data_IF_535258248933
#
_entry.id   IF_535258248933
#
_cell.length_a   1.000
_cell.length_b   1.000
_cell.length_c   1.000
_cell.angle_alpha   90.00
_cell.angle_beta   90.00
_cell.angle_gamma   90.00
#
_symmetry.space_group_name_H-M   'P 1'
#
loop_
_entity.id
_entity.type
_entity.pdbx_description
1 polymer ?
#
# COMPACT_ATOMS: atom_id res chain seq x y z
N UNK A 1 -61.87 8.05 -9.72
CA UNK A 1 -61.14 8.78 -10.64
C UNK A 1 -59.78 8.60 -9.85
N UNK A 2 -58.84 7.34 -10.21
CA UNK A 2 -57.32 7.33 -9.99
C UNK A 2 -56.33 8.82 -10.88
N UNK A 3 -55.98 9.10 -9.47
CA UNK A 3 -54.84 10.57 -9.63
C UNK A 3 -53.87 9.84 -11.01
N UNK A 4 -53.78 11.48 -11.65
CA UNK A 4 -53.22 10.85 -13.45
C UNK A 4 -51.77 11.68 -13.14
N UNK A 5 -51.15 11.71 -12.06
CA UNK A 5 -49.44 12.81 -11.87
C UNK A 5 -48.73 12.22 -11.34
N UNK A 6 -48.72 10.92 -11.17
CA UNK A 6 -47.30 10.56 -10.58
C UNK A 6 -46.27 10.18 -11.42
N UNK A 7 -45.39 11.61 -11.12
CA UNK A 7 -44.06 12.18 -11.72
C UNK A 7 -43.22 11.35 -11.65
N UNK A 8 -42.60 9.70 -12.11
CA UNK A 8 -42.14 8.85 -11.61
C UNK A 8 -40.86 8.97 -11.62
N UNK A 9 -39.96 9.08 -10.68
CA UNK A 9 -38.85 9.66 -10.32
C UNK A 9 -37.60 9.24 -11.72
N UNK A 10 -37.82 8.40 -12.41
CA UNK A 10 -37.39 7.88 -13.84
C UNK A 10 -37.61 9.09 -15.03
N UNK A 11 -38.70 9.61 -15.01
CA UNK A 11 -39.08 11.19 -16.13
C UNK A 11 -38.45 12.00 -15.33
N UNK A 12 -38.36 12.35 -13.77
CA UNK A 12 -37.63 13.30 -13.45
C UNK A 12 -36.13 13.23 -13.88
N UNK A 13 -35.43 12.09 -13.28
CA UNK A 13 -33.98 11.77 -13.77
C UNK A 13 -33.89 12.27 -15.26
N UNK A 14 -34.80 11.38 -15.87
CA UNK A 14 -34.35 11.31 -17.75
C UNK A 14 -34.15 13.30 -18.02
N UNK A 15 -35.26 14.27 -17.68
CA UNK A 15 -35.60 15.51 -17.73
C UNK A 15 -34.32 15.88 -17.36
N UNK A 16 -33.55 15.74 -15.79
CA UNK A 16 -32.29 16.28 -15.36
C UNK A 16 -30.89 16.19 -16.06
N UNK A 17 -30.32 14.82 -16.47
CA UNK A 17 -29.42 15.00 -17.12
C UNK A 17 -29.68 15.64 -18.38
N UNK A 18 -28.63 16.59 -18.19
CA UNK A 18 -28.12 17.56 -19.40
C UNK A 18 -27.79 16.33 -20.50
N UNK A 19 -28.00 16.52 -22.18
CA UNK A 19 -27.27 15.88 -22.93
C UNK A 19 -25.69 15.83 -22.77
N UNK A 20 -24.41 14.52 -22.34
CA UNK A 20 -23.90 14.72 -22.75
C UNK A 20 -22.78 15.27 -23.85
N UNK A 21 -21.95 15.92 -25.10
CA UNK A 21 -22.08 16.24 -26.33
C UNK A 21 -20.86 14.58 -26.36
N UNK A 22 -21.60 14.28 -26.96
CA UNK A 22 -21.12 12.79 -28.04
C UNK A 22 -20.05 12.91 -28.10
N UNK A 23 -19.07 13.82 -28.55
CA UNK A 23 -17.87 14.26 -28.46
C UNK A 23 -17.09 13.74 -27.24
N UNK A 24 -17.79 14.23 -25.78
CA UNK A 24 -17.22 13.60 -24.53
C UNK A 24 -17.44 12.61 -24.37
N UNK A 25 -18.49 11.86 -24.90
CA UNK A 25 -18.43 10.53 -24.42
C UNK A 25 -17.52 9.80 -25.13
N UNK A 26 -17.04 9.93 -26.63
CA UNK A 26 -15.98 9.14 -27.48
C UNK A 26 -14.91 9.62 -26.61
N UNK A 27 -14.53 10.73 -26.55
CA UNK A 27 -13.39 10.81 -25.91
C UNK A 27 -12.81 10.32 -24.35
N UNK A 28 -13.63 10.00 -23.65
CA UNK A 28 -13.76 9.42 -22.32
C UNK A 28 -13.83 7.93 -22.49
N UNK A 29 -14.73 7.25 -23.50
CA UNK A 29 -14.56 5.98 -24.09
C UNK A 29 -13.32 5.41 -24.78
N UNK A 30 -12.61 6.39 -25.54
CA UNK A 30 -11.53 6.11 -26.60
C UNK A 30 -10.52 6.05 -25.12
N UNK A 31 -10.35 7.33 -24.40
CA UNK A 31 -8.88 7.25 -23.27
C UNK A 31 -9.25 6.08 -22.36
N UNK A 32 -10.68 5.27 -21.86
CA UNK A 32 -10.25 4.14 -21.46
C UNK A 32 -10.01 3.19 -21.66
N UNK A 33 -10.59 2.94 -22.99
CA UNK A 33 -10.28 1.87 -24.23
C UNK A 33 -8.50 1.61 -24.12
N UNK A 34 -7.68 3.11 -24.32
CA UNK A 34 -6.11 2.56 -24.58
C UNK A 34 -5.97 2.72 -23.40
N UNK A 35 -6.33 3.40 -22.19
CA UNK A 35 -5.51 2.78 -20.93
C UNK A 35 -6.11 1.43 -20.57
N UNK A 36 -7.10 1.25 -20.56
CA UNK A 36 -6.90 -0.51 -20.70
C UNK A 36 -6.78 -1.28 -21.46
N UNK A 37 -7.03 -0.85 -22.71
CA UNK A 37 -5.71 -1.58 -23.70
C UNK A 37 -4.23 -1.89 -23.40
N UNK A 38 -3.86 -1.13 -23.07
CA UNK A 38 -2.13 -0.73 -22.13
C UNK A 38 -2.04 -1.82 -21.09
N UNK A 39 -3.16 -1.45 -20.17
CA UNK A 39 -3.30 -2.40 -18.97
C UNK A 39 -3.20 -4.04 -19.15
N UNK A 40 -3.62 -4.18 -19.98
CA UNK A 40 -3.85 -5.52 -20.71
C UNK A 40 -3.06 -6.10 -21.23
N UNK A 41 -2.59 -5.28 -21.93
CA UNK A 41 -0.82 -5.39 -22.83
C UNK A 41 0.04 -6.41 -22.21
N UNK A 42 0.18 -5.17 -20.87
CA UNK A 42 1.10 -5.13 -19.52
C UNK A 42 0.85 -6.52 -19.03
N UNK A 43 -0.25 -7.25 -18.41
CA UNK A 43 -0.62 -7.74 -17.62
C UNK A 43 -0.63 -8.91 -18.81
N UNK A 44 -0.59 -9.07 -20.04
CA UNK A 44 -0.97 -10.21 -21.18
C UNK A 44 0.60 -10.55 -21.08
N UNK A 45 1.43 -9.78 -21.19
CA UNK A 45 2.82 -10.04 -21.62
C UNK A 45 3.61 -10.40 -20.16
N UNK A 46 3.22 -9.92 -19.01
CA UNK A 46 3.51 -10.72 -18.00
C UNK A 46 2.85 -12.47 -17.56
N UNK A 47 1.74 -12.06 -17.83
CA UNK A 47 1.17 -13.96 -17.48
C UNK A 47 2.12 -14.43 -18.71
N UNK A 48 2.17 -14.43 -20.10
CA UNK A 48 2.42 -15.20 -20.70
C UNK A 48 3.76 -15.47 -20.63
N UNK A 49 5.32 -14.46 -19.91
CA UNK A 49 6.07 -15.02 -19.76
C UNK A 49 6.09 -15.78 -18.46
N UNK A 50 5.47 -15.58 -17.80
CA UNK A 50 5.84 -16.49 -16.15
C UNK A 50 5.02 -18.34 -16.60
N UNK A 51 3.99 -18.31 -17.37
CA UNK A 51 3.71 -19.73 -18.27
C UNK A 51 4.32 -20.10 -18.87
N UNK A 52 5.15 -19.49 -19.53
CA UNK A 52 6.55 -19.94 -20.55
C UNK A 52 7.55 -20.56 -19.78
N UNK A 53 7.76 -19.64 -18.23
CA UNK A 53 8.94 -19.71 -17.78
C UNK A 53 9.18 -20.90 -16.97
N UNK A 54 10.14 -22.06 -16.82
CA UNK A 54 9.88 -22.87 -16.08
C UNK A 54 10.55 -22.51 -14.78
N UNK A 55 9.89 -23.33 -13.52
CA UNK A 55 9.94 -23.03 -12.25
C UNK A 55 11.45 -23.03 -11.44
N UNK A 56 11.93 -22.00 -10.99
CA UNK A 56 12.98 -22.16 -10.60
C UNK A 56 13.41 -23.27 -9.03
N UNK A 57 14.20 -23.73 -8.92
CA UNK A 57 14.21 -24.24 -6.87
C UNK A 57 13.62 -23.14 -5.89
N UNK A 58 12.56 -23.32 -5.10
CA UNK A 58 12.08 -22.82 -4.24
C UNK A 58 10.96 -21.22 -4.72
N UNK A 59 10.78 -22.24 -5.86
CA UNK A 59 9.59 -21.09 -6.79
C UNK A 59 8.41 -21.60 -6.10
N UNK A 60 7.75 -22.57 -5.94
CA UNK A 60 6.43 -23.37 -4.83
C UNK A 60 6.41 -22.37 -4.14
N UNK A 61 7.28 -22.53 -2.82
CA UNK A 61 7.22 -22.02 -1.81
C UNK A 61 7.26 -20.07 -1.84
N UNK A 62 7.96 -19.53 -3.02
CA UNK A 62 8.14 -18.17 -3.17
C UNK A 62 6.11 -18.22 -3.28
N UNK A 63 6.11 -18.37 -4.52
CA UNK A 63 4.55 -18.50 -4.88
C UNK A 63 3.54 -18.50 -3.63
N UNK A 64 3.69 -19.54 -2.94
CA UNK A 64 2.73 -19.76 -1.79
C UNK A 64 3.16 -18.16 -0.88
N UNK A 65 4.27 -17.99 -0.41
CA UNK A 65 4.31 -17.24 0.89
C UNK A 65 3.86 -15.59 -0.10
N UNK A 66 4.30 -15.19 -1.40
CA UNK A 66 3.77 -14.22 -2.14
C UNK A 66 2.28 -13.98 -1.65
N UNK A 67 1.57 -15.40 -2.05
CA UNK A 67 0.48 -15.24 -2.07
C UNK A 67 -0.37 -15.00 -0.68
N UNK A 68 0.32 -15.89 0.26
CA UNK A 68 0.08 -15.52 1.61
C UNK A 68 0.00 -13.63 1.98
N UNK A 69 1.30 -13.59 1.68
CA UNK A 69 1.47 -11.63 1.80
C UNK A 69 0.73 -10.93 1.24
N UNK A 70 0.00 -11.46 -0.12
CA UNK A 70 -0.95 -10.86 -0.73
C UNK A 70 -2.45 -10.37 -0.52
N UNK A 71 -2.75 -11.90 0.08
CA UNK A 71 -3.70 -12.14 0.94
C UNK A 71 -3.97 -11.25 1.87
N UNK A 72 -2.84 -10.87 2.85
CA UNK A 72 -3.01 -10.29 4.29
C UNK A 72 -2.63 -9.36 4.28
N UNK A 73 -1.89 -8.94 3.03
CA UNK A 73 -2.20 -7.12 2.59
C UNK A 73 -3.43 -6.35 2.23
N UNK A 74 -4.53 -7.55 1.35
CA UNK A 74 -5.80 -7.32 0.60
C UNK A 74 -6.58 -7.05 1.72
N UNK A 75 -6.44 -8.32 3.27
CA UNK A 75 -7.57 -8.13 3.53
C UNK A 75 -7.51 -6.91 5.26
N UNK A 76 -5.72 -6.84 5.15
CA UNK A 76 -5.52 -5.22 5.70
C UNK A 76 -6.08 -3.84 5.41
N UNK A 77 -5.92 -4.01 4.04
CA UNK A 77 -6.51 -2.71 3.26
C UNK A 77 -8.04 -2.75 3.35
N UNK A 78 -8.79 -3.83 3.16
CA UNK A 78 -10.18 -4.43 3.09
C UNK A 78 -10.95 -3.24 4.43
N UNK A 79 -10.25 -4.12 5.88
CA UNK A 79 -10.44 -3.79 7.06
C UNK A 79 -9.89 -2.40 7.66
N UNK A 80 -9.35 -1.53 6.88
CA UNK A 80 -8.79 -0.08 7.42
C UNK A 80 -9.92 0.81 6.80
N UNK A 81 -10.55 0.45 5.04
CA UNK A 81 -11.31 0.93 4.72
C UNK A 81 -12.92 0.69 5.14
N UNK A 82 -13.08 -0.71 5.51
CA UNK A 82 -14.19 -1.31 5.75
C UNK A 82 -14.94 -1.87 4.17
N UNK A 83 -15.24 -2.90 4.13
CA UNK A 83 -15.15 -3.73 2.70
C UNK A 83 -16.55 -3.21 1.87
N UNK A 84 -17.69 -3.08 3.26
CA UNK A 84 -18.95 -2.00 2.91
C UNK A 84 -18.88 -0.81 3.13
N UNK A 85 -18.99 0.09 2.38
CA UNK A 85 -19.08 1.50 3.30
C UNK A 85 -20.05 2.43 2.39
N UNK A 86 -21.00 3.63 3.01
CA UNK A 86 -21.74 4.15 2.06
C UNK A 86 -21.10 5.42 2.03
N UNK A 87 -21.17 6.18 1.35
CA UNK A 87 -20.27 7.48 0.27
C UNK A 87 -21.18 8.38 1.52
N UNK A 88 -20.79 9.72 1.61
CA UNK A 88 -21.27 10.92 2.34
C UNK A 88 -22.25 11.29 2.06
N UNK A 89 -22.77 11.16 0.98
CA UNK A 89 -23.92 11.66 -0.11
C UNK A 89 -24.68 10.79 0.01
N UNK A 90 -24.57 9.62 0.57
CA UNK A 90 -25.84 8.08 0.34
C UNK A 90 -26.15 8.58 2.07
N UNK A 91 -25.21 8.69 2.95
CA UNK A 91 -25.54 8.31 4.39
C UNK A 91 -26.82 9.44 5.48
N UNK A 92 -26.93 10.61 4.50
CA UNK A 92 -28.12 11.34 4.94
C UNK A 92 -29.41 10.67 5.05
N UNK A 93 -29.57 9.08 3.92
CA UNK A 93 -30.35 8.29 3.52
C UNK A 93 -30.93 7.18 4.59
N UNK A 94 -29.36 6.95 5.33
CA UNK A 94 -29.33 6.08 5.76
C UNK A 94 -30.28 6.24 7.22
N UNK A 95 -30.70 5.70 7.02
CA UNK A 95 -31.95 5.62 8.74
C UNK A 95 -30.98 5.02 10.18
N UNK A 96 -31.03 5.97 10.89
CA UNK A 96 -30.73 5.25 12.24
C UNK A 96 -31.03 4.16 12.94
N UNK A 97 -32.45 3.46 12.57
CA UNK A 97 -32.98 3.05 13.26
C UNK A 97 -32.35 1.60 12.40
N UNK A 98 -32.79 0.47 13.24
CA UNK A 98 -32.21 -0.70 12.90
C UNK A 98 -33.24 -1.83 11.63
N UNK A 99 -33.09 -1.18 11.08
CA UNK A 99 -34.06 -1.64 9.19
C UNK A 99 -33.09 -3.11 8.43
N UNK A 100 -33.86 -3.75 8.03
CA UNK A 100 -33.20 -5.00 7.13
C UNK A 100 -32.30 -4.03 6.14
N UNK A 101 -31.28 -3.89 5.89
CA UNK A 101 -30.31 -3.26 4.80
C UNK A 101 -29.93 -4.09 3.84
N UNK A 102 -30.01 -5.73 3.81
CA UNK A 102 -29.28 -6.58 3.35
C UNK A 102 -29.86 -6.39 1.61
N UNK A 103 -31.12 -6.06 1.34
CA UNK A 103 -31.48 -5.62 0.25
C UNK A 103 -30.52 -4.79 -0.90
N UNK A 104 -30.54 -3.68 0.11
CA UNK A 104 -29.99 -2.39 -1.15
C UNK A 104 -28.77 -2.53 -0.60
N UNK A 105 -27.70 -3.42 -0.15
CA UNK A 105 -25.97 -3.71 -0.03
C UNK A 105 -25.92 -5.12 -0.88
N UNK A 106 -26.87 -5.49 -0.97
CA UNK A 106 -26.29 -6.81 -1.77
C UNK A 106 -25.62 -6.55 -3.44
N UNK A 107 -26.30 -5.85 -4.06
CA UNK A 107 -25.42 -5.60 -5.41
C UNK A 107 -24.57 -4.97 -5.35
N UNK A 108 -23.84 -4.36 -4.61
CA UNK A 108 -22.38 -3.58 -3.86
C UNK A 108 -21.99 -4.52 -3.48
N UNK A 109 -21.89 -5.47 -2.92
CA UNK A 109 -21.35 -6.60 -2.31
C UNK A 109 -21.07 -7.66 -3.02
N UNK A 110 -22.30 -7.99 -4.42
CA UNK A 110 -21.82 -8.69 -5.35
C UNK A 110 -20.52 -8.10 -6.38
N UNK A 111 -20.64 -6.95 -6.53
CA UNK A 111 -19.80 -6.31 -7.28
C UNK A 111 -18.28 -5.93 -6.48
N UNK A 112 -18.25 -6.19 -5.47
CA UNK A 112 -17.11 -6.37 -4.69
C UNK A 112 -16.46 -8.20 -4.79
N UNK A 113 -17.21 -9.03 -5.00
CA UNK A 113 -16.62 -10.34 -4.61
C UNK A 113 -16.53 -10.31 -6.34
N UNK A 114 -16.88 -10.11 -7.29
CA UNK A 114 -16.30 -9.84 -8.55
C UNK A 114 -15.23 -9.09 -9.04
N UNK A 115 -15.01 -7.58 -8.44
CA UNK A 115 -13.81 -7.22 -8.39
C UNK A 115 -12.80 -8.10 -7.59
N UNK A 116 -12.92 -8.69 -6.27
CA UNK A 116 -12.02 -9.20 -5.68
C UNK A 116 -11.49 -10.69 -6.24
N UNK A 117 -12.81 -11.28 -7.24
CA UNK A 117 -12.21 -12.49 -7.54
C UNK A 117 -11.44 -12.07 -8.66
N UNK A 118 -11.56 -10.97 -9.46
CA UNK A 118 -10.77 -10.45 -10.75
C UNK A 118 -8.98 -10.18 -9.93
N UNK A 119 -9.21 -8.90 -8.78
CA UNK A 119 -7.69 -9.27 -8.36
C UNK A 119 -6.77 -10.48 -7.83
N UNK A 120 -7.54 -11.16 -7.41
CA UNK A 120 -7.34 -12.83 -6.90
C UNK A 120 -6.17 -12.98 -7.97
N UNK A 121 -7.22 -13.10 -9.57
CA UNK A 121 -6.60 -13.84 -10.92
C UNK A 121 -5.48 -12.96 -11.24
N UNK A 122 -5.56 -11.59 -10.94
CA UNK A 122 -4.41 -10.73 -11.35
C UNK A 122 -3.43 -10.97 -10.60
N UNK A 123 -3.76 -11.24 -9.16
CA UNK A 123 -2.36 -11.20 -8.26
C UNK A 123 -1.36 -12.88 -8.64
N UNK A 124 -2.65 -13.77 -9.03
CA UNK A 124 -1.98 -15.24 -9.04
C UNK A 124 -1.01 -14.89 -10.89
N UNK A 125 -1.49 -14.20 -11.87
CA UNK A 125 -0.66 -14.14 -12.81
C UNK A 125 0.81 -13.04 -12.76
N UNK A 126 0.54 -11.77 -11.65
CA UNK A 126 1.66 -11.57 -11.35
C UNK A 126 2.91 -12.55 -10.60
N UNK A 127 2.34 -13.24 -9.56
CA UNK A 127 2.91 -14.17 -9.08
C UNK A 127 3.30 -15.27 -10.17
N UNK A 128 2.84 -15.88 -11.11
CA UNK A 128 3.32 -16.81 -12.08
C UNK A 128 4.62 -16.16 -13.07
N UNK A 129 4.14 -14.70 -13.31
CA UNK A 129 5.41 -14.08 -14.14
C UNK A 129 6.54 -13.83 -13.70
N UNK A 130 6.66 -13.76 -12.34
CA UNK A 130 7.58 -13.58 -11.44
C UNK A 130 8.26 -14.93 -11.08
N UNK A 131 7.53 -15.89 -10.91
CA UNK A 131 8.56 -17.50 -10.12
C UNK A 131 8.38 -18.74 -11.23
N UNK A 132 7.42 -18.25 -12.14
CA UNK A 132 7.08 -19.37 -13.32
C UNK A 132 5.68 -20.09 -12.38
N UNK A 133 4.98 -20.90 -13.47
CA UNK A 133 4.56 -21.91 -13.40
C UNK A 133 4.27 -22.99 -12.51
N UNK A 134 3.90 -22.54 -11.54
CA UNK A 134 3.98 -24.31 -10.74
C UNK A 134 2.78 -24.87 -10.48
N UNK A 135 1.51 -24.59 -10.68
CA UNK A 135 0.26 -25.65 -10.78
C UNK A 135 -0.21 -24.94 -12.47
N UNK A 136 -0.87 -26.01 -12.75
CA UNK A 136 -1.67 -25.68 -14.20
C UNK A 136 -2.47 -24.52 -13.94
N UNK A 137 -2.38 -23.67 -15.32
CA UNK A 137 -3.12 -22.08 -15.37
C UNK A 137 -4.81 -21.83 -14.93
N UNK A 138 -5.38 -22.99 -14.93
CA UNK A 138 -6.67 -23.00 -14.77
C UNK A 138 -6.80 -23.19 -13.44
N UNK A 139 -6.16 -24.26 -12.86
CA UNK A 139 -6.65 -24.33 -11.14
C UNK A 139 -6.12 -23.00 -10.61
N UNK A 140 -5.14 -22.21 -10.96
CA UNK A 140 -4.41 -21.36 -10.03
C UNK A 140 -5.42 -20.15 -10.23
N UNK A 141 -5.88 -19.83 -11.78
CA UNK A 141 -6.77 -18.97 -11.86
C UNK A 141 -8.15 -19.22 -10.85
N UNK A 142 -8.74 -20.56 -11.30
CA UNK A 142 -9.57 -20.70 -9.97
C UNK A 142 -9.63 -20.47 -8.70
N UNK A 143 -7.95 -20.98 -8.41
CA UNK A 143 -7.70 -20.99 -6.48
C UNK A 143 -7.45 -19.18 -6.67
N UNK A 144 -7.01 -18.30 -7.34
CA UNK A 144 -7.28 -16.80 -7.41
C UNK A 144 -8.15 -16.33 -6.82
N UNK A 145 -9.11 -16.56 -7.84
CA UNK A 145 -10.48 -16.21 -7.63
C UNK A 145 -10.97 -16.27 -6.60
N UNK A 146 -10.73 -17.75 -6.04
CA UNK A 146 -11.59 -17.97 -4.85
C UNK A 146 -11.03 -17.51 -3.67
N UNK A 147 -9.62 -17.15 -3.72
CA UNK A 147 -8.77 -16.73 -2.39
C UNK A 147 -9.18 -15.45 -2.21
N UNK A 148 -9.19 -14.53 -3.81
CA UNK A 148 -9.70 -13.12 -3.28
C UNK A 148 -11.39 -12.85 -2.94
N UNK A 149 -12.40 -13.75 -3.44
CA UNK A 149 -13.51 -13.85 -2.69
C UNK A 149 -13.81 -14.14 -1.26
N UNK A 150 -12.84 -15.07 -0.87
CA UNK A 150 -12.44 -15.57 0.59
C UNK A 150 -12.02 -14.37 1.16
N UNK A 151 -11.06 -14.13 0.93
CA UNK A 151 -10.57 -12.75 2.00
C UNK A 151 -11.77 -11.52 1.83
N UNK A 152 -12.38 -10.91 0.99
CA UNK A 152 -13.55 -9.87 0.62
C UNK A 152 -14.39 -10.46 1.59
N UNK A 153 -14.80 -11.38 1.28
CA UNK A 153 -15.96 -12.05 1.77
C UNK A 153 -15.81 -12.12 3.52
N UNK A 154 -14.53 -12.42 4.10
CA UNK A 154 -14.34 -12.87 5.95
C UNK A 154 -14.27 -11.39 5.53
N UNK A 155 -13.21 -10.52 5.44
CA UNK A 155 -13.15 -9.22 5.89
C UNK A 155 -14.56 -8.24 5.90
N UNK A 156 -15.90 -8.69 4.95
CA UNK A 156 -17.31 -8.35 5.58
C UNK A 156 -17.61 -8.86 6.83
N UNK A 157 -17.34 -10.53 7.04
CA UNK A 157 -17.87 -10.80 8.46
C UNK A 157 -16.86 -10.47 9.87
N UNK A 158 -15.62 -10.12 9.50
CA UNK A 158 -15.31 -9.46 10.30
C UNK A 158 -15.78 -7.95 10.65
N UNK A 159 -16.18 -7.07 9.38
CA UNK A 159 -16.41 -5.87 10.17
C UNK A 159 -17.31 -6.00 10.96
N UNK A 160 -18.07 -7.17 10.60
CA UNK A 160 -19.17 -6.79 11.83
C UNK A 160 -18.85 -7.17 13.20
N UNK A 161 -18.13 -7.90 13.34
CA UNK A 161 -17.14 -8.36 14.89
C UNK A 161 -16.39 -7.09 15.46
N UNK A 162 -16.70 -7.57 16.87
CA UNK A 162 -15.78 -6.49 17.58
C UNK A 162 -13.99 -6.56 17.53
N UNK A 163 -14.23 -7.72 16.90
CA UNK A 163 -12.30 -8.19 17.09
C UNK A 163 -11.52 -7.67 15.64
N UNK A 164 -10.62 -7.01 16.38
CA UNK A 164 -9.76 -6.20 15.57
C UNK A 164 -7.96 -7.09 14.83
N UNK A 165 -8.11 -8.05 13.98
CA UNK A 165 -7.52 -9.01 13.56
C UNK A 165 -5.82 -8.40 13.20
N UNK A 166 -5.58 -7.00 13.51
CA UNK A 166 -4.46 -6.20 12.59
C UNK A 166 -3.30 -6.26 13.49
N UNK A 167 -3.34 -6.70 14.61
CA UNK A 167 -2.19 -7.46 15.21
C UNK A 167 -1.71 -8.54 14.73
N UNK A 168 -3.24 -9.86 14.41
CA UNK A 168 -2.81 -11.14 14.19
C UNK A 168 -2.03 -11.28 12.16
N UNK A 169 -2.95 -10.29 11.53
CA UNK A 169 -2.63 -10.02 10.44
C UNK A 169 -1.10 -9.48 10.08
N UNK A 170 -0.53 -8.63 10.90
CA UNK A 170 0.86 -8.10 10.87
C UNK A 170 2.11 -9.03 11.73
N UNK A 171 1.25 -10.38 12.06
CA UNK A 171 2.47 -11.35 12.83
C UNK A 171 2.65 -11.83 11.19
N UNK A 172 1.05 -12.67 10.29
CA UNK A 172 1.00 -13.05 9.49
C UNK A 172 1.99 -12.15 8.05
N UNK A 173 2.12 -11.39 8.09
CA UNK A 173 2.85 -10.43 7.30
C UNK A 173 4.64 -10.38 7.76
N UNK A 174 4.53 -10.33 9.03
CA UNK A 174 5.82 -10.71 9.24
C UNK A 174 6.82 -12.23 8.73
N UNK A 175 5.70 -13.03 9.42
CA UNK A 175 5.65 -14.63 9.23
C UNK A 175 6.17 -14.47 7.42
N UNK A 176 5.40 -14.19 6.34
CA UNK A 176 5.46 -14.33 5.24
C UNK A 176 6.97 -13.70 4.72
N UNK A 177 7.12 -12.55 5.20
CA UNK A 177 8.51 -12.38 5.20
C UNK A 177 9.59 -12.55 5.10
N UNK A 178 9.90 -13.36 6.29
CA UNK A 178 10.71 -14.09 7.19
C UNK A 178 10.66 -15.64 6.09
N UNK A 179 9.60 -15.95 5.73
CA UNK A 179 9.47 -17.18 4.56
C UNK A 179 9.92 -16.52 3.23
N UNK A 180 9.76 -15.65 2.58
CA UNK A 180 10.38 -15.24 1.35
C UNK A 180 11.61 -15.14 1.89
N UNK A 181 12.39 -14.88 2.36
CA UNK A 181 13.52 -14.85 2.75
C UNK A 181 14.80 -16.09 3.06
N UNK A 182 13.85 -17.38 3.37
CA UNK A 182 14.32 -18.59 3.13
C UNK A 182 13.28 -19.73 2.30
N UNK A 183 13.79 -19.63 0.90
CA UNK A 183 13.24 -20.22 0.15
C UNK A 183 13.53 -21.96 0.31
N UNK A 184 12.42 -22.61 0.74
CA UNK A 184 12.55 -24.22 0.96
C UNK A 184 12.29 -24.57 -0.32
N UNK A 185 12.85 -26.13 -0.75
CA UNK A 185 11.99 -26.98 -1.51
C UNK A 185 10.80 -27.28 -1.77
N UNK A 186 9.74 -27.37 -1.86
CA UNK A 186 8.39 -27.41 -1.69
C UNK A 186 8.15 -29.14 -2.65
N UNK A 187 8.15 -30.21 -2.54
CA UNK A 187 8.08 -31.15 -3.64
C UNK A 187 6.67 -31.32 -4.65
N UNK A 188 5.74 -30.75 -4.98
CA UNK A 188 4.69 -30.61 -5.36
C UNK A 188 4.35 -31.67 -6.74
N UNK A 189 4.09 -32.72 -6.19
CA UNK A 189 3.66 -33.87 -7.06
C UNK A 189 2.72 -33.39 -7.92
N UNK A 190 3.02 -33.30 -9.62
CA UNK A 190 2.01 -33.15 -10.08
C UNK A 190 1.38 -34.19 -10.37
N UNK A 191 -0.22 -34.09 -9.63
CA UNK A 191 -1.23 -35.15 -9.24
C UNK A 191 -2.22 -34.74 -7.90
N UNK A 192 -1.55 -34.29 -7.29
CA UNK A 192 -2.24 -33.89 -5.85
C UNK A 192 -3.41 -33.06 -5.76
N UNK A 193 -2.86 -32.26 -6.74
CA UNK A 193 -4.16 -30.82 -6.90
C UNK A 193 -5.31 -30.49 -7.10
N UNK A 194 -6.34 -31.24 -7.88
CA UNK A 194 -7.38 -31.66 -8.14
C UNK A 194 -8.18 -31.20 -7.26
N UNK A 195 -7.94 -31.88 -6.02
CA UNK A 195 -8.87 -31.32 -4.62
C UNK A 195 -9.07 -29.71 -4.31
N UNK A 196 -7.73 -29.26 -4.62
CA UNK A 196 -7.47 -27.48 -4.15
C UNK A 196 -8.56 -26.78 -4.74
N UNK A 197 -8.60 -26.79 -5.72
CA UNK A 197 -9.63 -25.48 -6.39
C UNK A 197 -10.97 -25.77 -6.19
N UNK A 198 -11.45 -27.05 -5.65
CA UNK A 198 -12.86 -27.53 -5.10
C UNK A 198 -12.67 -27.31 -3.62
N UNK A 199 -11.71 -26.94 -2.40
CA UNK A 199 -11.80 -26.79 -1.53
C UNK A 199 -11.69 -25.08 -1.52
N UNK A 200 -10.73 -24.47 -2.18
CA UNK A 200 -10.97 -23.13 -2.18
C UNK A 200 -12.34 -22.28 -2.70
N UNK A 201 -13.07 -22.72 -3.81
CA UNK A 201 -14.30 -22.50 -3.68
C UNK A 201 -15.53 -22.71 -2.75
N UNK A 202 -15.08 -24.04 -2.63
CA UNK A 202 -16.42 -24.29 -1.24
C UNK A 202 -15.98 -23.31 -0.03
N UNK A 203 -15.13 -22.89 0.38
CA UNK A 203 -14.65 -22.18 1.41
C UNK A 203 -14.91 -20.39 1.13
N UNK A 204 -14.89 -20.28 -0.08
CA UNK A 204 -15.46 -19.09 -0.29
C UNK A 204 -16.40 -19.13 -0.51
N UNK A 205 -17.21 -19.69 -0.97
CA UNK A 205 -18.77 -19.33 -1.39
C UNK A 205 -18.97 -19.66 0.26
N UNK A 206 -18.87 -20.43 1.20
CA UNK A 206 -19.36 -20.51 2.34
C UNK A 206 -19.16 -18.94 3.45
N UNK A 207 -17.85 -18.37 3.28
CA UNK A 207 -17.48 -17.13 3.45
C UNK A 207 -18.68 -16.37 2.87
N UNK A 208 -18.96 -15.79 1.20
CA UNK A 208 -19.66 -15.42 0.54
C UNK A 208 -20.83 -15.40 1.41
N UNK A 209 -21.42 -16.48 1.35
CA UNK A 209 -23.01 -17.17 1.86
C UNK A 209 -22.93 -16.06 3.45
N UNK A 210 -21.90 -16.27 4.31
CA UNK A 210 -21.58 -15.76 5.75
C UNK A 210 -21.64 -14.40 5.62
N UNK A 211 -21.13 -13.37 4.70
CA UNK A 211 -21.11 -12.15 4.65
C UNK A 211 -22.16 -11.89 4.05
N UNK A 212 -23.15 -12.60 3.50
CA UNK A 212 -24.51 -11.65 2.68
C UNK A 212 -25.29 -11.96 3.55
N UNK A 213 -25.58 -13.05 4.75
CA UNK A 213 -26.38 -13.01 6.02
C UNK A 213 -25.64 -11.44 7.00
N UNK A 214 -24.29 -11.58 7.10
CA UNK A 214 -24.10 -10.80 7.68
C UNK A 214 -24.31 -9.29 7.37
N UNK A 215 -24.70 -8.74 5.74
CA UNK A 215 -25.16 -7.48 5.43
C UNK A 215 -26.03 -7.19 5.95
N UNK A 216 -27.13 -7.47 6.70
CA UNK A 216 -28.46 -7.44 7.35
C UNK A 216 -28.38 -6.99 8.30
N UNK A 217 -27.11 -7.27 8.97
CA UNK A 217 -26.84 -6.53 10.16
C UNK A 217 -25.72 -5.39 10.87
N UNK A 218 -25.64 -4.99 9.96
CA UNK A 218 -24.30 -3.97 9.51
C UNK A 218 -25.19 -2.81 10.27
N UNK A 219 -24.28 -2.10 11.13
CA UNK A 219 -24.52 -0.70 12.07
C UNK A 219 -24.01 0.44 11.14
N UNK A 220 -25.05 1.55 11.07
CA UNK A 220 -24.53 3.32 10.18
C UNK A 220 -23.41 3.65 10.82
N UNK A 221 -22.72 3.15 12.12
CA UNK A 221 -21.52 3.31 12.63
C UNK A 221 -20.55 2.80 11.35
N UNK A 222 -20.74 1.46 10.88
CA UNK A 222 -19.72 0.35 10.57
C UNK A 222 -19.87 0.92 9.44
N UNK A 223 -20.48 1.65 8.47
CA UNK A 223 -20.85 2.27 6.72
C UNK A 223 -20.38 3.24 6.90
N UNK A 224 -20.40 4.05 8.19
CA UNK A 224 -20.15 5.46 8.15
C UNK A 224 -18.49 5.57 7.85
N UNK A 225 -17.75 4.86 9.18
CA UNK A 225 -16.84 4.65 9.22
C UNK A 225 -15.34 4.67 7.93
N UNK A 226 -15.86 3.74 6.98
CA UNK A 226 -15.69 3.64 5.43
C UNK A 226 -15.57 5.36 4.45
N UNK A 227 -16.99 5.63 4.52
CA UNK A 227 -16.91 6.12 3.20
C UNK A 227 -16.34 7.49 3.53
N UNK A 228 -15.44 8.43 4.46
CA UNK A 228 -14.46 9.21 4.63
C UNK A 228 -13.43 8.82 3.91
N UNK A 229 -12.99 7.79 4.52
CA UNK A 229 -11.53 7.42 4.22
C UNK A 229 -11.72 6.99 2.60
N UNK A 230 -13.04 6.61 2.30
CA UNK A 230 -12.60 6.13 0.48
C UNK A 230 -12.93 7.55 0.03
N UNK A 231 -13.75 8.54 0.38
CA UNK A 231 -13.62 9.93 -0.43
C UNK A 231 -12.25 10.18 -0.64
N UNK A 232 -11.22 10.22 0.66
CA UNK A 232 -10.24 10.87 0.49
C UNK A 232 -8.93 10.07 -0.59
N UNK A 233 -9.06 8.83 -0.28
CA UNK A 233 -8.17 8.11 -0.89
C UNK A 233 -8.52 7.87 -2.41
N UNK A 234 -10.20 8.31 -2.92
CA UNK A 234 -10.13 8.53 -4.31
C UNK A 234 -9.69 10.09 -4.55
N UNK A 235 -9.73 10.93 -3.43
CA UNK A 235 -9.25 12.31 -4.38
C UNK A 235 -7.91 12.50 -4.00
N UNK A 236 -7.06 11.72 -3.33
CA UNK A 236 -5.59 11.62 -3.10
C UNK A 236 -5.31 11.04 -4.34
N UNK A 237 -6.03 10.05 -4.83
CA UNK A 237 -5.62 9.07 -6.58
C UNK A 237 -5.94 10.16 -7.45
N UNK A 238 -6.88 10.62 -7.53
CA UNK A 238 -6.94 11.41 -8.96
C UNK A 238 -6.50 12.62 -8.91
N UNK A 239 -5.59 13.48 -7.51
CA UNK A 239 -5.09 14.51 -7.61
C UNK A 239 -3.05 13.66 -7.60
N UNK A 240 -2.97 12.57 -7.56
CA UNK A 240 -1.87 11.89 -7.27
C UNK A 240 -0.74 12.57 -5.71
N UNK A 241 -2.02 12.89 -5.19
CA UNK A 241 -1.45 13.58 -3.34
C UNK A 241 -1.55 12.62 -2.69
N UNK A 242 -0.50 11.56 -2.66
CA UNK A 242 -0.72 10.81 -1.12
C UNK A 242 -0.36 11.02 0.04
N UNK A 243 -0.07 11.93 -0.05
CA UNK A 243 0.92 12.88 1.40
C UNK A 243 -0.65 12.90 2.07
N UNK A 244 -1.76 14.00 1.55
CA UNK A 244 -2.70 14.03 1.49
C UNK A 244 -3.84 12.56 2.48
N UNK A 245 -4.03 11.53 2.04
CA UNK A 245 -4.11 10.09 2.56
C UNK A 245 -2.72 9.90 3.68
N UNK A 246 -1.69 10.08 3.65
CA UNK A 246 -1.04 9.39 4.55
C UNK A 246 -1.16 10.71 5.95
N UNK A 247 -1.30 11.93 5.57
CA UNK A 247 -1.78 12.87 6.74
C UNK A 247 -3.28 12.24 7.36
N UNK A 248 -4.28 12.18 6.55
CA UNK A 248 -5.54 11.64 7.49
C UNK A 248 -5.32 10.26 7.87
N UNK A 249 -4.76 9.27 7.36
CA UNK A 249 -4.19 8.26 7.96
C UNK A 249 -3.64 8.11 9.39
N UNK A 250 -2.36 9.15 9.47
CA UNK A 250 -1.78 9.67 10.52
C UNK A 250 -2.21 10.28 11.88
N UNK A 251 -3.51 11.34 11.42
CA UNK A 251 -4.15 11.60 12.64
C UNK A 251 -5.59 10.25 12.74
N UNK A 252 -6.29 10.17 11.96
CA UNK A 252 -7.14 8.71 12.53
C UNK A 252 -6.22 7.83 13.25
N UNK A 253 -5.01 7.67 13.39
CA UNK A 253 -3.90 6.69 13.86
C UNK A 253 -3.64 7.20 15.58
N UNK A 254 -3.67 8.68 15.21
CA UNK A 254 -3.26 9.35 16.48
C UNK A 254 -4.32 9.60 17.21
N UNK A 255 -6.15 9.76 16.67
CA UNK A 255 -7.05 10.15 17.73
C UNK A 255 -7.45 8.61 18.11
N UNK A 256 -7.11 7.12 17.50
CA UNK A 256 -7.34 5.71 17.49
C UNK A 256 -6.49 5.43 18.85
N UNK A 257 -5.50 5.68 18.88
CA UNK A 257 -4.45 5.50 20.20
C UNK A 257 -4.70 6.29 20.88
N UNK A 258 -5.22 7.87 21.25
CA UNK A 258 -5.74 8.74 22.13
C UNK A 258 -4.71 9.05 23.15
N UNK A 259 -3.89 8.07 23.87
CA UNK A 259 -3.20 8.60 24.69
C UNK A 259 -1.68 7.52 24.79
N UNK A 260 -0.41 8.15 25.02
CA UNK A 260 0.60 7.78 24.64
C UNK A 260 1.17 7.44 25.75
N UNK A 261 1.87 6.79 26.32
CA UNK A 261 2.80 6.88 27.73
C UNK A 261 3.82 7.51 27.20
N UNK A 262 4.20 8.71 28.38
CA UNK A 262 5.52 9.05 28.35
C UNK A 262 6.54 8.37 28.25
N UNK A 263 7.52 8.30 27.45
CA UNK A 263 8.36 7.49 27.87
C UNK A 263 9.93 8.17 28.18
N UNK A 264 10.87 7.50 28.67
CA UNK A 264 11.95 8.15 29.47
C UNK A 264 13.17 8.13 28.28
N UNK A 265 13.49 9.85 28.49
CA UNK A 265 14.73 9.69 27.12
C UNK A 265 15.75 8.92 28.35
N UNK A 266 16.37 7.73 28.09
CA UNK A 266 17.65 7.48 28.56
C UNK A 266 19.04 8.15 28.78
N UNK A 267 18.89 9.29 28.01
CA UNK A 267 20.35 9.73 27.69
C UNK A 267 20.92 10.52 29.15
N UNK A 268 20.54 10.27 29.97
CA UNK A 268 21.38 11.03 31.23
C UNK A 268 20.87 10.09 32.35
N UNK A 269 22.18 9.25 32.73
CA UNK A 269 22.49 8.39 33.79
C UNK A 269 21.74 9.05 35.34
N UNK A 270 21.79 8.23 35.97
CA UNK A 270 20.84 8.35 37.50
C UNK A 270 21.87 9.86 38.37
N UNK A 271 23.18 9.93 38.18
CA UNK A 271 23.99 10.37 38.32
C UNK A 271 24.36 12.11 37.71
N UNK A 272 23.71 12.31 36.69
CA UNK A 272 23.78 13.82 35.97
C UNK A 272 22.90 14.72 35.94
N UNK A 273 21.82 15.05 37.42
CA UNK A 273 21.13 15.78 37.70
C UNK A 273 21.62 17.47 37.47
N UNK A 274 22.90 17.42 37.29
CA UNK A 274 23.40 18.80 37.86
C UNK A 274 24.39 19.63 36.80
N UNK A 275 24.52 18.57 35.90
CA UNK A 275 25.85 19.25 34.72
C UNK A 275 24.73 19.30 32.98
N UNK A 276 24.81 20.44 32.40
CA UNK A 276 23.81 20.52 31.50
C UNK A 276 24.33 19.68 30.68
N UNK A 277 22.84 19.24 29.75
CA UNK A 277 23.36 17.59 29.09
C UNK A 277 24.03 18.26 27.48
N UNK A 278 25.27 17.48 27.35
CA UNK A 278 25.98 17.81 26.22
C UNK A 278 25.69 17.51 25.05
N UNK A 279 25.92 18.51 23.91
CA UNK A 279 25.24 18.30 22.75
C UNK A 279 25.08 17.34 21.85
N UNK A 280 26.21 16.28 22.14
CA UNK A 280 25.95 14.64 22.01
C UNK A 280 24.36 13.97 22.61
N UNK A 281 24.68 14.71 24.05
CA UNK A 281 23.40 13.52 24.77
C UNK A 281 21.96 14.29 24.11
N UNK A 282 21.67 15.21 23.96
CA UNK A 282 20.62 15.80 22.76
C UNK A 282 20.15 15.51 21.63
N UNK A 283 21.50 15.11 20.68
CA UNK A 283 20.94 14.68 19.60
C UNK A 283 20.91 13.20 19.85
N UNK A 284 21.45 12.48 20.39
CA UNK A 284 21.02 10.68 20.86
C UNK A 284 19.57 11.20 21.51
N UNK A 285 19.17 11.65 22.34
CA UNK A 285 17.83 11.96 22.52
C UNK A 285 16.93 11.98 21.54
N UNK A 286 16.74 13.08 20.49
CA UNK A 286 16.25 13.28 19.60
C UNK A 286 16.21 11.98 18.59
N UNK A 287 17.13 11.51 18.40
CA UNK A 287 17.38 9.83 17.47
C UNK A 287 16.64 9.09 18.64
N UNK A 288 16.93 8.90 19.60
CA UNK A 288 16.18 7.83 20.40
C UNK A 288 14.61 8.24 20.36
N UNK A 289 14.20 9.49 20.40
CA UNK A 289 12.45 9.51 19.47
C UNK A 289 12.37 9.30 18.63
N UNK A 290 12.77 9.24 17.86
CA UNK A 290 12.71 8.38 16.11
C UNK A 290 12.72 7.02 16.52
N UNK A 291 13.43 6.45 17.35
CA UNK A 291 13.53 4.63 17.63
C UNK A 291 11.95 4.87 18.61
N UNK A 292 12.21 5.18 19.33
CA UNK A 292 10.31 5.21 19.78
C UNK A 292 9.09 5.27 19.40
N UNK A 293 9.16 6.17 17.92
CA UNK A 293 8.46 6.50 16.94
C UNK A 293 8.19 5.45 16.49
N UNK A 294 9.24 4.83 15.72
CA UNK A 294 9.34 3.47 14.97
C UNK A 294 8.88 2.35 15.60
N UNK A 295 9.37 1.85 17.54
CA UNK A 295 8.27 1.06 17.93
C UNK A 295 6.67 1.30 18.36
N UNK A 296 6.11 2.52 18.36
CA UNK A 296 4.49 2.72 18.23
C UNK A 296 4.26 2.94 17.09
N UNK A 297 5.31 2.42 15.58
CA UNK A 297 4.68 2.27 14.91
C UNK A 297 4.82 1.32 13.69
N UNK A 298 4.50 0.02 14.48
CA UNK A 298 4.92 -1.43 13.70
C UNK A 298 4.70 -1.85 12.39
N UNK A 299 3.65 -1.30 11.54
CA UNK A 299 3.29 -0.88 10.29
C UNK A 299 4.20 -0.70 9.82
N UNK A 300 4.88 0.13 9.87
CA UNK A 300 6.43 0.94 9.31
C UNK A 300 7.37 0.32 9.12
N UNK A 301 7.67 -0.21 10.10
CA UNK A 301 9.01 -1.78 10.40
C UNK A 301 8.54 -2.78 9.47
N UNK A 302 7.17 -3.29 9.51
CA UNK A 302 6.45 -4.06 8.59
C UNK A 302 6.75 -4.01 7.14
N UNK A 303 6.36 -2.52 6.64
CA UNK A 303 6.56 -2.80 4.91
C UNK A 303 8.11 -2.39 4.94
N UNK A 304 8.90 -2.03 5.75
CA UNK A 304 10.02 -1.61 5.53
C UNK A 304 10.94 -3.65 5.34
N UNK A 305 10.51 -4.62 6.07
CA UNK A 305 10.68 -5.88 6.08
C UNK A 305 10.30 -6.08 5.07
N UNK A 306 9.03 -5.91 4.15
CA UNK A 306 8.29 -6.67 3.62
C UNK A 306 8.86 -6.16 2.43
N UNK A 307 9.62 -5.33 2.11
CA UNK A 307 10.50 -4.94 0.68
C UNK A 307 12.24 -5.82 0.72
N UNK A 308 12.53 -6.47 1.84
CA UNK A 308 13.45 -7.36 1.89
C UNK A 308 13.44 -8.17 0.54
N UNK A 309 12.41 -9.06 0.13
CA UNK A 309 12.00 -10.02 -0.71
C UNK A 309 12.36 -9.38 -2.02
N UNK A 310 12.14 -7.87 -2.22
CA UNK A 310 12.09 -7.31 -3.55
C UNK A 310 13.06 -7.57 -4.64
N UNK A 311 14.58 -7.34 -4.20
CA UNK A 311 15.26 -7.70 -4.93
C UNK A 311 15.74 -9.41 -5.52
N UNK A 312 15.62 -9.86 -4.51
CA UNK A 312 15.77 -11.29 -4.30
C UNK A 312 14.89 -12.19 -5.28
N UNK A 313 13.55 -11.40 -5.27
CA UNK A 313 12.13 -12.28 -6.02
C UNK A 313 12.45 -11.21 -7.47
N UNK A 314 13.19 -10.25 -8.05
CA UNK A 314 13.19 -10.04 -9.09
C UNK A 314 14.64 -10.46 -9.78
N UNK A 315 15.73 -11.17 -9.35
CA UNK A 315 16.59 -12.12 -9.83
C UNK A 315 15.86 -13.40 -10.08
N UNK A 316 15.15 -13.79 -9.05
CA UNK A 316 14.11 -15.17 -9.40
C UNK A 316 12.92 -14.99 -10.55
N UNK A 317 12.63 -14.17 -10.69
CA UNK A 317 12.31 -13.07 -11.76
C UNK A 317 12.90 -13.46 -13.31
N UNK A 318 14.00 -13.70 -13.69
CA UNK A 318 15.05 -14.27 -14.40
C UNK A 318 15.02 -12.64 -14.93
N UNK A 319 15.25 -11.67 -14.26
CA UNK A 319 15.79 -10.54 -14.36
C UNK A 319 16.83 -9.59 -14.01
N UNK A 320 18.17 -10.79 -13.58
CA UNK A 320 19.30 -10.57 -12.62
C UNK A 320 19.98 -9.20 -12.98
N UNK A 321 19.74 -8.93 -14.12
CA UNK A 321 20.09 -6.99 -14.34
C UNK A 321 19.93 -6.02 -13.97
N UNK A 322 18.46 -5.99 -13.34
CA UNK A 322 17.71 -5.42 -12.63
C UNK A 322 17.76 -5.56 -11.43
N UNK A 323 17.79 -6.48 -11.00
CA UNK A 323 18.36 -6.30 -9.32
C UNK A 323 18.69 -6.03 -8.56
N UNK A 324 19.62 -5.00 -8.91
CA UNK A 324 20.41 -3.79 -7.87
C UNK A 324 19.81 -2.39 -8.61
N UNK A 325 18.91 -2.18 -9.69
CA UNK A 325 18.50 -0.95 -9.57
C UNK A 325 17.04 -0.81 -8.60
N UNK A 326 16.45 -2.48 -8.71
CA UNK A 326 15.66 -2.50 -7.77
C UNK A 326 15.85 -2.64 -6.17
N UNK A 327 17.00 -2.76 -5.99
CA UNK A 327 17.69 -2.99 -4.74
C UNK A 327 17.69 -1.34 -3.97
N UNK A 328 17.83 -0.23 -5.34
CA UNK A 328 18.16 0.87 -4.61
C UNK A 328 16.29 1.50 -4.32
N UNK A 329 15.81 1.25 -5.08
CA UNK A 329 14.36 1.53 -5.55
C UNK A 329 13.78 0.83 -3.94
N UNK A 330 13.93 -0.12 -3.75
CA UNK A 330 13.50 -0.90 -2.44
C UNK A 330 13.67 0.19 -1.24
N UNK A 331 15.57 0.32 -1.36
CA UNK A 331 16.15 1.23 0.01
C UNK A 331 15.65 2.28 -0.20
N UNK A 332 15.29 2.77 -1.51
CA UNK A 332 14.42 4.40 -0.61
C UNK A 332 13.14 4.17 -0.12
N UNK A 333 12.19 3.30 -0.96
CA UNK A 333 10.67 3.29 -0.09
C UNK A 333 11.11 2.48 1.16
N UNK A 334 12.29 1.69 1.97
CA UNK A 334 12.26 1.12 2.93
C UNK A 334 12.03 2.04 3.64
N UNK A 335 13.39 2.96 3.34
CA UNK A 335 14.15 3.95 4.13
C UNK A 335 13.22 5.29 4.25
N UNK A 336 12.05 5.93 3.41
CA UNK A 336 11.33 6.62 3.50
C UNK A 336 9.88 6.54 4.58
N UNK A 337 9.92 5.38 4.79
CA UNK A 337 9.36 4.61 6.22
C UNK A 337 9.58 5.08 7.50
N UNK A 338 11.10 5.26 7.94
CA UNK A 338 11.74 5.77 8.69
C UNK A 338 11.89 7.20 8.69
N UNK A 339 12.04 7.91 7.71
CA UNK A 339 11.80 9.48 7.59
C UNK A 339 10.53 10.53 8.27
N UNK A 340 9.70 9.41 9.23
CA UNK A 340 8.73 10.41 9.31
C UNK A 340 9.32 11.70 10.08
N UNK A 341 10.30 11.29 11.44
CA UNK A 341 11.27 12.40 12.05
C UNK A 341 11.19 13.67 11.46
N UNK A 342 12.10 13.34 10.36
CA UNK A 342 12.84 14.18 9.84
C UNK A 342 11.87 14.99 8.60
N UNK A 343 10.95 14.22 8.48
CA UNK A 343 10.14 15.14 7.34
C UNK A 343 9.08 15.67 8.11
N UNK A 344 8.50 15.82 9.33
CA UNK A 344 8.21 16.47 10.63
C UNK A 344 8.99 17.83 10.81
N UNK A 345 10.03 17.52 11.15
CA UNK A 345 10.84 18.85 11.35
C UNK A 345 11.19 19.57 10.61
N UNK A 346 11.26 18.85 9.12
CA UNK A 346 11.61 19.80 7.98
C UNK A 346 10.62 21.02 7.67
N UNK A 347 9.16 20.20 7.89
CA UNK A 347 8.06 20.75 7.39
C UNK A 347 7.35 21.63 8.23
N UNK A 348 8.05 21.39 9.64
CA UNK A 348 7.10 22.60 10.81
C UNK A 348 8.51 23.26 11.26
N UNK A 349 8.13 24.69 10.87
CA UNK A 349 9.03 26.13 11.16
C UNK A 349 8.92 26.46 12.89
N UNK A 350 7.70 25.90 13.02
CA UNK A 350 7.36 26.47 14.54
C UNK A 350 7.96 24.95 15.95
N UNK A 351 7.77 23.83 15.17
CA UNK A 351 8.82 22.61 15.50
C UNK A 351 10.03 22.82 15.52
N UNK A 352 10.63 23.74 15.09
CA UNK A 352 12.28 23.95 14.79
C UNK A 352 12.55 25.13 15.86
N UNK A 353 11.78 26.19 16.08
CA UNK A 353 11.84 27.12 17.28
C UNK A 353 11.73 26.74 18.65
N UNK A 354 10.55 25.68 18.89
CA UNK A 354 10.55 25.28 20.16
C UNK A 354 12.06 24.45 20.28
N UNK A 355 12.01 23.90 19.85
CA UNK A 355 13.23 22.46 20.02
C UNK A 355 14.76 23.50 20.19
N UNK A 356 14.52 25.07 20.01
CA UNK A 356 15.60 25.72 20.04
C UNK A 356 17.18 25.32 19.37
N UNK A 357 17.23 24.35 18.74
CA UNK A 357 18.54 23.60 18.29
C UNK A 357 18.89 24.05 16.74
N UNK A 358 20.39 24.33 16.14
CA UNK A 358 20.46 24.95 14.68
C UNK A 358 19.90 23.82 14.08
N UNK A 359 19.16 23.97 12.55
CA UNK A 359 18.42 23.55 11.93
C UNK A 359 19.33 22.17 11.46
N UNK A 360 20.58 22.17 11.08
CA UNK A 360 21.61 21.22 10.69
C UNK A 360 21.60 20.24 11.81
N UNK A 361 22.07 20.38 12.92
CA UNK A 361 21.88 19.92 14.37
C UNK A 361 20.51 18.95 14.14
N UNK A 362 19.78 19.39 13.79
CA UNK A 362 18.23 19.58 14.03
C UNK A 362 17.88 17.61 12.98
N UNK A 363 18.34 18.59 11.91
CA UNK A 363 18.37 17.68 10.48
C UNK A 363 19.21 15.84 10.61
N UNK A 364 20.47 16.39 11.32
CA UNK A 364 21.52 15.07 11.47
C UNK A 364 20.73 14.08 12.64
N UNK A 365 20.04 14.81 13.67
CA UNK A 365 19.88 13.94 14.74
C UNK A 365 18.53 13.31 14.14
N UNK A 366 17.91 13.56 13.00
CA UNK A 366 16.39 13.18 12.54
C UNK A 366 16.91 12.26 11.22
N UNK A 367 18.25 12.40 10.79
CA UNK A 367 18.79 11.34 9.94
C UNK A 367 19.16 10.39 9.70
N UNK A 368 19.85 10.22 11.59
CA UNK A 368 20.42 8.87 12.32
C UNK A 368 19.51 7.46 11.83
N UNK A 369 17.99 7.49 12.27
CA UNK A 369 17.44 6.72 12.30
C UNK A 369 17.07 5.82 10.57
N UNK A 370 16.76 6.53 9.52
CA UNK A 370 16.54 6.22 8.94
C UNK A 370 18.03 5.95 8.06
N UNK A 371 19.12 6.83 8.12
CA UNK A 371 20.25 6.06 7.56
C UNK A 371 20.77 4.38 8.42
N UNK A 372 20.40 4.71 9.60
CA UNK A 372 21.08 3.27 10.18
C UNK A 372 20.25 2.41 9.75
N UNK A 373 18.80 2.21 9.56
CA UNK A 373 17.98 1.54 8.64
C UNK A 373 17.93 1.25 7.17
N UNK A 374 18.98 2.96 6.60
CA UNK A 374 18.91 2.36 4.90
C UNK A 374 19.95 0.98 4.90
N UNK A 375 21.28 1.24 5.85
CA UNK A 375 22.35 0.73 6.00
C UNK A 375 22.40 -1.19 6.44
N UNK A 376 21.09 -1.26 7.18
CA UNK A 376 20.79 -2.09 7.77
C UNK A 376 20.01 -2.75 6.82
N UNK A 377 19.30 -2.29 5.98
CA UNK A 377 18.80 -3.15 4.70
C UNK A 377 19.70 -3.59 3.49
N UNK A 378 19.99 -2.07 3.00
CA UNK A 378 21.16 -2.94 2.53
C UNK A 378 22.21 -3.71 2.56
N UNK A 379 22.57 -3.84 4.17
CA UNK A 379 23.48 -4.90 4.07
C UNK A 379 22.90 -6.25 3.78
N UNK A 380 21.54 -6.20 4.58
CA UNK A 380 20.76 -7.86 4.63
C UNK A 380 20.47 -8.32 3.17
N UNK A 381 19.63 -6.88 2.17
CA UNK A 381 19.49 -7.56 0.62
C UNK A 381 20.87 -8.08 -0.37
N UNK A 382 21.93 -6.94 0.18
CA UNK A 382 23.33 -7.85 -0.57
C UNK A 382 23.79 -8.78 0.05
N UNK A 383 23.67 -9.40 1.21
CA UNK A 383 23.70 -10.79 2.02
C UNK A 383 23.25 -11.70 1.16
N UNK A 384 21.77 -11.73 0.73
CA UNK A 384 20.99 -12.77 0.87
C UNK A 384 20.70 -12.66 -1.07
N UNK A 385 21.15 -11.84 -1.60
CA UNK A 385 20.87 -11.64 -3.14
C UNK A 385 22.22 -11.74 -3.78
N UNK A 386 22.41 -12.83 -4.67
CA UNK A 386 24.08 -13.03 -4.94
C UNK A 386 24.37 -12.26 -6.38
N UNK A 387 23.36 -11.65 -7.20
CA UNK A 387 23.44 -10.65 -8.17
C UNK A 387 23.89 -9.28 -7.74
N UNK A 388 23.40 -8.94 -6.52
CA UNK A 388 23.70 -7.70 -5.73
C UNK A 388 25.03 -7.26 -5.44
N UNK A 389 26.15 -6.75 -6.05
CA UNK A 389 27.51 -6.57 -5.41
C UNK A 389 27.42 -6.10 -4.28
N UNK A 390 28.50 -6.03 -3.51
CA UNK A 390 28.97 -4.76 -1.88
C UNK A 390 28.58 -3.50 -2.74
N UNK A 391 29.70 -3.21 -3.77
CA UNK A 391 29.44 -1.94 -4.39
C UNK A 391 28.03 -1.55 -4.62
N UNK A 392 27.27 -2.09 -5.42
CA UNK A 392 25.63 -2.13 -5.17
C UNK A 392 24.77 -1.60 -3.87
N UNK A 393 25.42 -2.79 -3.44
CA UNK A 393 24.94 -2.15 -1.91
C UNK A 393 25.13 -1.16 -1.04
N UNK A 394 26.43 -0.58 -1.17
CA UNK A 394 27.09 0.65 -0.68
C UNK A 394 26.15 2.17 -1.15
N UNK A 395 26.08 2.07 -2.77
CA UNK A 395 25.59 3.02 -3.64
C UNK A 395 24.03 2.87 -3.71
N UNK A 396 23.22 1.95 -3.01
CA UNK A 396 21.67 1.75 -2.62
C UNK A 396 22.08 2.43 -1.45
N UNK A 397 22.63 2.16 -0.08
CA UNK A 397 22.31 2.73 0.70
C UNK A 397 22.78 4.35 1.45
N UNK A 398 23.92 5.10 0.59
CA UNK A 398 24.21 6.46 0.15
C UNK A 398 23.01 7.10 -0.54
N UNK A 399 22.56 6.11 -1.96
CA UNK A 399 21.56 6.92 -2.41
C UNK A 399 20.21 6.78 -2.00
N UNK A 400 19.19 5.77 -1.26
CA UNK A 400 18.79 5.83 -0.71
C UNK A 400 18.64 7.47 0.52
N UNK A 401 19.54 7.28 1.38
CA UNK A 401 19.79 8.22 2.15
C UNK A 401 19.70 9.30 1.58
N UNK A 402 20.53 10.02 0.56
CA UNK A 402 19.91 11.10 -0.22
C UNK A 402 18.91 11.48 -1.09
N UNK A 403 18.49 10.74 -1.22
CA UNK A 403 16.80 10.90 -1.83
C UNK A 403 15.88 11.54 -0.87
N UNK A 404 16.17 9.87 0.52
CA UNK A 404 14.61 10.69 1.66
C UNK A 404 15.48 11.87 1.73
N UNK A 405 16.63 12.66 2.07
CA UNK A 405 16.87 13.91 2.45
C UNK A 405 16.64 14.79 1.71
N UNK A 406 16.67 14.61 -0.01
CA UNK A 406 16.02 15.73 -0.82
C UNK A 406 14.51 15.51 -0.95
N UNK A 407 13.87 14.64 -0.45
CA UNK A 407 12.32 14.69 -0.21
C UNK A 407 12.07 15.34 0.90
N UNK A 408 12.67 15.27 2.01
CA UNK A 408 12.33 15.69 3.54
C UNK A 408 12.83 16.81 3.31
N UNK A 409 13.65 17.85 2.88
CA UNK A 409 13.78 18.72 2.69
C UNK A 409 13.45 19.78 1.85
N UNK A 410 12.46 18.94 0.95
CA UNK A 410 11.45 20.18 -0.23
C UNK A 410 10.88 21.25 0.32
N UNK A 411 11.02 22.16 -0.33
CA UNK A 411 10.55 23.97 -0.13
C UNK A 411 8.57 23.06 -0.09
N UNK A 412 8.00 24.03 0.64
CA UNK A 412 6.75 24.15 0.37
C UNK A 412 6.02 24.30 -1.13
N UNK A 413 5.05 23.69 -1.63
CA UNK A 413 4.63 23.69 -2.69
C UNK A 413 3.83 24.79 -2.88
N UNK A 414 4.36 25.68 -4.16
CA UNK A 414 3.92 26.70 -4.82
C UNK A 414 3.07 26.79 -5.95
N UNK A 415 1.72 27.08 -5.23
CA UNK A 415 0.51 26.64 -6.32
C UNK A 415 0.19 28.21 -6.93
N UNK A 416 1.55 28.90 -6.93
CA UNK A 416 1.24 30.15 -8.06
C UNK A 416 1.66 29.92 -9.16
N UNK A 417 2.32 29.23 -9.56
CA UNK A 417 3.37 28.70 -10.65
C UNK A 417 2.84 28.64 -12.03
N UNK A 418 3.41 29.08 -12.71
CA UNK A 418 2.59 28.62 -14.54
C UNK A 418 2.26 27.74 -14.59
N UNK A 419 1.07 27.64 -14.92
CA UNK A 419 0.16 26.36 -15.10
C UNK A 419 -0.07 26.19 -16.17
N UNK A 420 0.73 24.74 -16.80
CA UNK A 420 0.70 24.40 -17.97
C UNK A 420 -0.75 22.71 -17.93
N UNK A 421 -1.52 23.05 -19.13
CA UNK A 421 -2.12 21.94 -19.11
C UNK A 421 -1.92 20.89 -19.61
N UNK A 422 -1.34 19.69 -19.19
CA UNK A 422 -0.70 18.50 -19.55
C UNK A 422 -1.78 17.36 -20.48
N UNK A 423 -3.11 18.18 -21.02
CA UNK A 423 -4.29 17.26 -21.72
C UNK A 423 -4.88 16.40 -20.91
N UNK A 424 -4.43 15.16 -20.88
CA UNK A 424 -4.88 14.13 -20.05
C UNK A 424 -4.58 14.41 -18.64
N UNK A 425 -3.74 15.16 -18.26
CA UNK A 425 -3.76 15.19 -16.53
C UNK A 425 -4.96 16.45 -16.38
N UNK A 426 -5.02 17.23 -16.83
CA UNK A 426 -5.66 18.46 -17.25
C UNK A 426 -4.30 19.92 -16.56
N UNK A 427 -4.82 20.52 -16.44
CA UNK A 427 -3.99 21.92 -15.71
C UNK A 427 -3.33 21.68 -14.46
N UNK A 428 -1.93 21.26 -14.76
CA UNK A 428 -0.93 21.05 -14.00
C UNK A 428 0.04 22.48 -13.23
N UNK A 429 0.57 22.91 -12.34
CA UNK A 429 1.41 24.08 -12.27
C UNK A 429 3.42 23.33 -12.79
N UNK A 430 3.51 23.69 -13.13
CA UNK A 430 5.13 23.52 -13.88
C UNK A 430 5.55 23.11 -12.52
N UNK A 431 5.57 24.31 -10.96
CA UNK A 431 6.24 24.48 -10.11
C UNK A 431 5.95 23.44 -9.00
N UNK A 432 4.81 22.48 -9.68
CA UNK A 432 4.60 21.03 -8.84
C UNK A 432 5.50 20.15 -9.06
N UNK A 433 5.65 20.02 -10.64
CA UNK A 433 6.15 18.96 -11.19
C UNK A 433 7.56 18.91 -11.12
N UNK A 434 7.78 20.64 -11.39
CA UNK A 434 9.84 20.27 -11.49
C UNK A 434 10.06 19.94 -9.41
N UNK A 435 9.04 20.74 -8.51
CA UNK A 435 8.98 20.05 -7.11
C UNK A 435 8.88 18.40 -6.57
N UNK A 436 8.38 18.16 -7.06
CA UNK A 436 7.68 16.83 -7.29
C UNK A 436 8.57 16.03 -7.85
N UNK A 437 9.33 15.85 -8.87
CA UNK A 437 10.36 15.13 -9.48
C UNK A 437 11.99 15.12 -8.86
N UNK A 438 12.38 16.27 -7.89
CA UNK A 438 13.57 16.20 -7.33
C UNK A 438 13.81 15.45 -6.65
N UNK A 439 13.22 14.25 -6.02
CA UNK A 439 13.49 12.94 -5.33
C UNK A 439 13.48 11.83 -6.56
N UNK A 440 12.05 11.63 -6.89
CA UNK A 440 12.48 10.48 -8.07
C UNK A 440 13.29 10.51 -9.06
N UNK A 441 13.58 11.62 -9.65
CA UNK A 441 14.69 11.89 -10.49
C UNK A 441 16.29 11.29 -10.26
N UNK A 442 16.76 11.76 -8.87
CA UNK A 442 18.08 11.32 -8.38
C UNK A 442 17.77 9.44 -8.23
N UNK A 443 16.69 9.17 -7.80
CA UNK A 443 16.84 7.57 -7.88
C UNK A 443 16.79 7.06 -9.06
N UNK A 444 16.00 7.60 -10.59
CA UNK A 444 16.05 6.94 -11.53
C UNK A 444 17.16 6.97 -11.86
N UNK A 445 18.02 8.16 -11.93
CA UNK A 445 19.52 8.16 -12.34
C UNK A 445 20.28 7.40 -11.70
N UNK A 446 20.23 7.18 -10.18
CA UNK A 446 20.63 6.05 -9.60
C UNK A 446 20.44 4.43 -10.23
N UNK A 447 18.98 4.29 -10.29
CA UNK A 447 18.73 2.93 -10.54
C UNK A 447 19.37 2.61 -12.26
N UNK A 448 19.39 3.61 -13.23
CA UNK A 448 20.13 3.59 -14.33
C UNK A 448 21.60 3.18 -14.37
N UNK A 449 22.48 3.94 -13.05
CA UNK A 449 23.62 3.95 -12.87
C UNK A 449 23.90 2.10 -12.76
N UNK A 450 22.86 1.58 -11.34
CA UNK A 450 22.95 0.53 -11.17
C UNK A 450 22.72 -0.77 -11.91
N UNK A 451 22.01 -0.47 -13.07
CA UNK A 451 22.04 -1.18 -14.21
C UNK A 451 22.96 -1.07 -15.20
N UNK A 452 24.50 -0.42 -15.20
CA UNK A 452 25.59 -0.23 -15.60
C UNK A 452 26.81 -1.13 -14.87
N UNK A 453 26.53 -1.34 -13.59
CA UNK A 453 27.78 -1.72 -12.94
C UNK A 453 27.63 -3.06 -12.34
#
# INVERSE_FOLDING_TARGET
MPDRHAVTAWAVRRRLRTPVPWRLLVARLYSRLVVFGIVALVAYGWAYAGLTKAPAAGSAWSALWLSVLGAAVLMKAALAFGPVFAGADRMFWVLSSPVRRGALLRPRFFGLLVVAAGLGVAWTAAVFGLVGAVVPALEAVGIGAAVGVAVVAFAVVVQRGRWRPQGWLSGVVGLAVVALLVPLELGVEPGATGALPVAAWVLAIGLAVAAGVSLSRLRRSDLAAGGSLAGVAKVSVSWFDLALLGAILAERRARALGRVKSARLGVGGRGARSAPPSRLSRVAALAWTDALRLRRTPNAALVWAALLPAPALVALGGEPEFAAAVQVIAAFLATDRLAAGLRFVCRSPAVRRVLGLPDRTLRRAHLVVPAAGAVLWCAVTTAFTPHVSVLNGLVSAVGAVAVVYRIATRPPVDHGAAIVDFGLFGPTPLGLIVQLSRGPALLTVLALVQTAL
#
